data_IF_196308860665
#
_entry.id   IF_196308860665
#
_cell.length_a   1.000
_cell.length_b   1.000
_cell.length_c   1.000
_cell.angle_alpha   90.00
_cell.angle_beta   90.00
_cell.angle_gamma   90.00
#
_symmetry.space_group_name_H-M   'P 1'
#
loop_
_entity.id
_entity.type
_entity.pdbx_description
1 polymer ?
#
# COMPACT_ATOMS: atom_id res chain seq x y z
N UNK A 1 19.09 -11.95 -12.84
CA UNK A 1 18.90 -10.28 -12.72
C UNK A 1 17.31 -10.01 -12.17
N UNK A 2 17.24 -9.17 -11.20
CA UNK A 2 16.11 -9.02 -10.70
C UNK A 2 15.62 -7.94 -11.33
N UNK A 3 14.33 -7.82 -12.04
CA UNK A 3 14.23 -6.80 -12.74
C UNK A 3 14.00 -5.09 -11.78
N UNK A 4 14.05 -4.04 -12.37
CA UNK A 4 13.79 -3.09 -11.66
C UNK A 4 12.58 -2.88 -10.71
N UNK A 5 12.01 -2.04 -9.74
CA UNK A 5 11.06 -2.07 -9.04
C UNK A 5 9.94 -1.41 -9.99
N UNK A 6 8.54 -1.43 -10.09
CA UNK A 6 7.94 -0.43 -10.89
C UNK A 6 7.36 0.12 -9.64
N UNK A 7 7.63 2.06 -9.83
CA UNK A 7 7.45 2.91 -8.83
C UNK A 7 6.27 3.27 -9.02
N UNK A 8 5.13 3.84 -8.49
CA UNK A 8 3.65 4.39 -8.02
C UNK A 8 4.14 4.93 -6.96
N UNK A 9 3.38 6.68 -7.07
CA UNK A 9 3.07 7.57 -5.93
C UNK A 9 1.83 7.90 -5.98
N UNK A 10 1.35 8.32 -4.54
CA UNK A 10 0.41 9.04 -4.38
C UNK A 10 -0.13 10.46 -4.68
N UNK A 11 -0.69 10.41 -4.72
CA UNK A 11 -0.79 12.06 -5.56
C UNK A 11 -1.10 12.69 -3.83
N UNK A 12 -0.81 14.03 -4.54
CA UNK A 12 -1.12 15.11 -3.15
C UNK A 12 -2.65 15.16 -2.31
N UNK A 13 -3.71 14.83 -3.20
CA UNK A 13 -4.76 14.05 -2.30
C UNK A 13 -5.32 12.59 -2.82
N UNK A 14 -5.23 11.47 -2.07
CA UNK A 14 -5.36 10.08 -2.44
C UNK A 14 -6.82 9.98 -1.55
N UNK A 15 -7.95 10.59 -2.30
CA UNK A 15 -9.17 10.86 -2.16
C UNK A 15 -10.34 9.42 -2.88
N UNK A 16 -11.53 9.40 -2.71
CA UNK A 16 -12.17 8.47 -3.39
C UNK A 16 -12.09 9.07 -4.97
N UNK A 17 -11.92 10.38 -5.43
CA UNK A 17 -12.18 10.63 -6.80
C UNK A 17 -11.04 10.00 -7.58
N UNK A 18 -9.35 9.84 -6.60
CA UNK A 18 -8.49 8.88 -7.21
C UNK A 18 -8.04 7.76 -7.03
N UNK A 19 -9.14 7.00 -6.39
CA UNK A 19 -8.98 5.67 -6.25
C UNK A 19 -9.25 5.08 -7.90
N UNK A 20 -9.75 5.31 -7.95
CA UNK A 20 -10.17 4.67 -9.66
C UNK A 20 -9.41 4.70 -10.38
N UNK A 21 -8.07 6.10 -11.11
CA UNK A 21 -7.05 5.44 -11.52
C UNK A 21 -6.29 4.97 -10.70
N UNK A 22 -5.76 5.10 -9.22
CA UNK A 22 -4.76 4.39 -9.10
C UNK A 22 -4.93 2.81 -9.13
N UNK A 23 -6.27 2.57 -8.65
CA UNK A 23 -6.35 0.81 -9.37
C UNK A 23 -6.05 0.64 -10.27
N UNK A 24 -6.37 1.40 -11.10
CA UNK A 24 -5.76 1.04 -13.03
C UNK A 24 -4.48 1.01 -13.35
N UNK A 25 -3.57 2.19 -12.07
CA UNK A 25 -2.07 2.39 -12.35
C UNK A 25 -1.65 0.77 -11.50
N UNK A 26 -2.05 0.31 -10.45
CA UNK A 26 -1.46 -1.10 -9.24
C UNK A 26 -2.08 -2.14 -10.31
N UNK A 27 -3.06 -2.22 -10.75
CA UNK A 27 -3.25 -3.50 -11.69
C UNK A 27 -2.37 -3.57 -12.99
N UNK A 28 -2.11 -2.60 -13.46
CA UNK A 28 -0.96 -2.54 -14.73
C UNK A 28 0.30 -2.60 -13.96
N UNK A 29 0.84 -1.92 -13.15
CA UNK A 29 1.92 -2.53 -12.26
C UNK A 29 2.15 -3.84 -11.88
N UNK A 30 1.13 -4.39 -11.74
CA UNK A 30 0.88 -5.89 -10.73
C UNK A 30 1.31 -6.87 -11.87
N UNK A 31 0.70 -6.57 -13.43
CA UNK A 31 1.25 -7.11 -14.85
C UNK A 31 2.36 -7.15 -15.48
N UNK A 32 3.46 -6.01 -14.88
CA UNK A 32 4.72 -6.37 -15.15
C UNK A 32 5.54 -6.85 -14.63
N UNK A 33 6.98 -7.98 -14.52
CA UNK A 33 7.63 -8.88 -14.32
C UNK A 33 8.25 -7.44 -13.34
N UNK A 34 8.43 -7.72 -11.63
CA UNK A 34 9.04 -6.86 -11.01
C UNK A 34 8.47 -6.38 -9.43
N UNK A 35 9.12 -6.69 -8.80
CA UNK A 35 8.63 -5.96 -7.30
C UNK A 35 7.64 -4.39 -7.70
N UNK A 36 6.80 -3.97 -6.64
CA UNK A 36 5.89 -2.78 -7.04
C UNK A 36 6.20 -2.02 -5.71
N UNK A 37 6.77 -0.43 -5.81
CA UNK A 37 6.79 -0.08 -4.94
C UNK A 37 5.93 0.97 -4.52
N UNK A 38 4.96 1.76 -3.98
CA UNK A 38 4.24 2.36 -3.88
C UNK A 38 4.97 3.88 -2.39
N UNK A 39 5.14 5.00 -3.28
CA UNK A 39 5.55 5.76 -2.93
C UNK A 39 4.42 6.60 -2.26
N UNK A 40 4.46 7.33 -0.91
CA UNK A 40 3.29 8.15 -0.19
C UNK A 40 4.02 9.48 0.50
N UNK A 41 5.40 9.94 -0.43
CA UNK A 41 5.70 11.18 0.63
C UNK A 41 5.10 12.43 -0.01
N UNK A 42 4.51 12.08 -1.41
CA UNK A 42 3.36 13.40 -1.86
C UNK A 42 2.43 13.57 -1.12
N UNK A 43 1.57 12.42 -0.96
CA UNK A 43 0.23 12.70 -0.19
C UNK A 43 0.48 13.68 1.02
N UNK A 44 -0.76 14.76 0.91
CA UNK A 44 -0.93 15.54 2.20
C UNK A 44 -1.85 14.93 2.67
N UNK A 45 -3.19 13.99 2.14
CA UNK A 45 -4.50 13.44 2.59
C UNK A 45 -4.71 12.21 1.75
N UNK A 46 -4.87 10.97 3.24
CA UNK A 46 -4.93 9.95 2.44
C UNK A 46 -6.70 9.17 3.15
N UNK A 47 -7.37 9.06 2.11
CA UNK A 47 -9.13 8.81 2.61
C UNK A 47 -9.40 7.50 2.91
N UNK A 48 -10.21 6.89 3.35
CA UNK A 48 -10.41 5.58 3.91
C UNK A 48 -10.03 4.63 2.46
N UNK A 49 -11.11 4.72 1.57
CA UNK A 49 -11.46 4.41 0.40
C UNK A 49 -10.03 3.91 0.10
N UNK A 50 -8.54 4.92 -0.27
CA UNK A 50 -7.47 4.18 -0.46
C UNK A 50 -7.12 3.30 0.38
N UNK A 51 -6.90 3.34 1.40
CA UNK A 51 -6.58 2.54 2.12
C UNK A 51 -7.20 1.73 2.27
N UNK A 52 -8.62 1.12 1.81
CA UNK A 52 -9.15 0.02 1.42
C UNK A 52 -8.81 -0.57 0.02
N UNK A 53 -7.93 0.21 -0.95
CA UNK A 53 -7.57 -0.25 -2.12
C UNK A 53 -6.41 -0.96 -2.15
N UNK A 54 -5.82 -0.44 -1.04
CA UNK A 54 -4.01 -0.70 -0.50
C UNK A 54 -3.90 -2.03 0.32
N UNK A 55 -5.54 -2.29 0.67
CA UNK A 55 -5.33 -3.50 1.56
C UNK A 55 -6.08 -4.40 0.61
N UNK A 56 -6.35 -4.37 -0.30
CA UNK A 56 -7.06 -5.46 -1.47
C UNK A 56 -5.44 -5.55 -2.28
N UNK A 57 -4.95 -4.58 -2.53
CA UNK A 57 -3.74 -4.65 -3.55
C UNK A 57 -2.63 -5.40 -2.86
N UNK A 58 -2.55 -5.09 -1.42
CA UNK A 58 -1.45 -6.21 -0.66
C UNK A 58 -2.05 -7.67 -1.14
N UNK A 59 -3.77 -7.91 -1.04
CA UNK A 59 -4.01 -9.43 -0.88
C UNK A 59 -3.88 -9.47 -2.72
N UNK A 60 -4.00 -8.61 -3.42
CA UNK A 60 -3.51 -9.04 -5.11
C UNK A 60 -2.41 -9.77 -5.27
N UNK A 61 -0.85 -8.94 -4.34
CA UNK A 61 -0.01 -8.78 -4.58
C UNK A 61 0.75 -10.33 -4.14
N UNK A 62 0.08 -10.64 -3.41
CA UNK A 62 0.31 -11.87 -2.36
C UNK A 62 -0.36 -12.76 -3.01
N UNK A 63 -1.22 -12.95 -3.78
CA UNK A 63 -1.97 -13.85 -4.65
C UNK A 63 -1.02 -14.09 -5.68
N UNK A 64 -0.21 -13.12 -6.22
CA UNK A 64 0.55 -13.23 -7.51
C UNK A 64 2.04 -13.51 -7.58
N UNK A 65 2.30 -13.94 -6.08
CA UNK A 65 3.87 -13.41 -5.85
C UNK A 65 4.38 -13.17 -5.66
N UNK A 66 3.79 -11.20 -5.79
CA UNK A 66 4.32 -10.37 -6.13
C UNK A 66 4.51 -9.51 -5.17
N UNK A 67 6.02 -9.05 -5.04
CA UNK A 67 6.31 -8.22 -3.73
C UNK A 67 5.55 -6.70 -3.82
N UNK A 68 5.09 -6.28 -2.62
CA UNK A 68 4.60 -5.19 -2.58
C UNK A 68 4.74 -4.22 -1.46
N UNK A 69 5.32 -2.73 -1.81
CA UNK A 69 5.79 -2.80 -0.75
C UNK A 69 5.46 -1.19 -0.50
N UNK A 70 4.59 -0.52 0.12
CA UNK A 70 4.40 0.56 0.75
C UNK A 70 5.44 1.66 1.64
N UNK A 71 5.35 2.67 1.03
CA UNK A 71 6.31 3.18 2.27
C UNK A 71 5.20 4.39 3.22
N UNK A 72 5.76 4.56 4.63
CA UNK A 72 4.92 4.87 5.88
C UNK A 72 5.46 5.61 6.66
N UNK A 73 6.30 6.33 6.07
CA UNK A 73 7.00 7.50 7.02
C UNK A 73 6.22 7.87 8.42
N UNK A 74 6.97 7.62 9.80
CA UNK A 74 6.34 8.12 10.84
C UNK A 74 6.16 9.66 10.87
N UNK A 75 5.05 9.89 11.57
CA UNK A 75 4.13 11.51 11.04
C UNK A 75 3.37 11.75 9.68
N UNK A 76 3.64 10.83 8.59
CA UNK A 76 3.25 11.00 7.48
C UNK A 76 1.40 11.06 7.77
N UNK A 77 0.79 11.43 6.73
CA UNK A 77 -0.27 11.28 6.51
C UNK A 77 -1.27 10.24 6.24
N UNK A 78 -0.53 9.09 5.53
CA UNK A 78 -0.25 7.70 5.33
C UNK A 78 -0.43 6.90 6.71
N UNK A 79 0.63 7.49 7.75
CA UNK A 79 0.82 6.56 8.55
C UNK A 79 -0.58 7.42 9.91
N UNK A 80 -1.21 8.38 9.84
CA UNK A 80 -1.85 8.97 10.54
C UNK A 80 -3.43 8.64 9.87
N UNK A 81 -3.68 8.36 8.38
CA UNK A 81 -4.80 7.78 8.18
C UNK A 81 -4.70 6.14 8.72
N UNK A 82 -3.68 5.51 8.32
CA UNK A 82 -4.01 4.13 9.30
C UNK A 82 -4.27 4.17 10.25
N UNK A 83 -3.65 5.07 11.72
CA UNK A 83 -3.95 4.89 13.09
C UNK A 83 -5.66 5.48 13.28
N UNK A 84 -5.99 6.08 12.25
CA UNK A 84 -7.31 7.01 12.36
C UNK A 84 -8.51 5.78 12.02
N UNK A 85 -7.82 5.13 11.09
CA UNK A 85 -8.90 3.81 10.73
C UNK A 85 -8.45 2.65 11.67
N UNK A 86 -7.83 2.37 12.22
CA UNK A 86 -7.44 1.02 13.06
C UNK A 86 -6.48 0.06 12.16
N UNK A 87 -5.59 0.30 11.26
CA UNK A 87 -5.25 -0.27 10.41
C UNK A 87 -3.87 -0.38 11.27
N UNK A 88 -3.20 0.49 11.43
CA UNK A 88 -1.83 0.12 12.75
C UNK A 88 -1.66 -0.48 13.73
N UNK A 89 -2.90 -1.02 14.49
CA UNK A 89 -2.80 -1.49 15.55
C UNK A 89 -2.86 -3.11 14.67
N UNK A 90 -3.08 -3.19 13.82
CA UNK A 90 -2.95 -4.68 12.51
C UNK A 90 -1.40 -5.46 12.81
N UNK A 91 -0.30 -4.24 12.91
CA UNK A 91 0.75 -4.44 12.93
C UNK A 91 1.30 -4.27 11.14
N UNK A 92 0.91 -4.02 10.22
CA UNK A 92 0.75 -3.65 9.07
C UNK A 92 1.82 -3.01 8.58
N UNK A 93 2.81 -1.92 9.61
CA UNK A 93 4.43 -1.50 9.39
C UNK A 93 5.04 -2.04 10.01
N UNK A 94 6.02 -2.64 8.95
CA UNK A 94 7.21 -3.12 10.00
C UNK A 94 8.32 -1.78 10.84
N UNK A 95 9.18 -2.04 10.86
CA UNK A 95 9.97 -1.60 11.98
C UNK A 95 11.05 -0.23 11.07
N UNK A 96 11.16 -0.27 9.92
CA UNK A 96 11.55 0.58 8.51
C UNK A 96 10.77 1.58 8.55
N UNK A 97 9.16 1.64 8.96
CA UNK A 97 8.34 2.49 7.90
C UNK A 97 7.80 1.77 6.63
N UNK A 98 8.37 0.36 6.34
CA UNK A 98 7.44 -0.14 5.30
C UNK A 98 6.26 -0.69 5.76
N UNK A 99 5.13 -0.78 4.43
CA UNK A 99 3.88 -1.70 4.74
C UNK A 99 4.26 -2.93 4.12
N UNK A 100 4.60 -4.33 4.16
CA UNK A 100 4.78 -5.33 3.02
C UNK A 100 3.98 -6.09 2.86
N UNK A 101 2.89 -6.16 3.52
CA UNK A 101 2.08 -7.33 3.84
C UNK A 101 0.75 -6.98 4.73
N UNK A 102 -0.18 -7.80 4.49
CA UNK A 102 -1.25 -8.05 5.88
C UNK A 102 -0.58 -9.03 6.84
N UNK A 103 -1.02 -8.48 8.33
CA UNK A 103 -0.68 -9.90 9.13
C UNK A 103 -1.46 -11.18 8.72
N UNK A 104 -0.65 -12.03 8.46
CA UNK A 104 -1.27 -13.60 8.27
C UNK A 104 -2.10 -13.65 9.22
N UNK A 105 -3.74 -13.84 9.43
CA UNK A 105 -4.31 -13.72 10.37
C UNK A 105 -3.74 -15.23 11.64
N UNK A 106 -3.47 -15.09 12.53
CA UNK A 106 -3.50 -16.37 12.92
C UNK A 106 -4.48 -17.03 13.52
N UNK A 107 -4.47 -18.05 12.45
CA UNK A 107 -5.24 -19.34 12.48
C UNK A 107 -5.55 -19.73 13.73
N UNK A 108 -6.35 -19.23 14.49
CA UNK A 108 -6.16 -19.88 16.52
C UNK A 108 -7.07 -21.07 15.69
N UNK A 109 -6.20 -22.48 15.94
CA UNK A 109 -6.50 -23.48 15.93
C UNK A 109 -7.32 -23.83 17.22
#
# INVERSE_FOLDING_TARGET
>A
MSAPPVSLSLPDRAGLPEAGPLAADLARAFAEPGPVRLDTAPAQEVGLAVLQLLVAAHRQAASAGVPFEIAVPAGSPMETAMKVHGLADAGLVGADGLWTGLPVGVAQG
#
